data_IF_103681000194
#
_entry.id   IF_103681000194
#
_cell.length_a   1.000
_cell.length_b   1.000
_cell.length_c   1.000
_cell.angle_alpha   90.00
_cell.angle_beta   90.00
_cell.angle_gamma   90.00
#
_symmetry.space_group_name_H-M   'P 1'
#
loop_
_entity.id
_entity.type
_entity.pdbx_description
1 polymer ?
#
# COMPACT_ATOMS: atom_id res chain seq x y z
N UNK A 1 -20.08 11.78 -13.14
CA UNK A 1 -19.61 11.08 -14.07
C UNK A 1 -19.98 9.78 -13.42
N UNK A 2 -19.57 8.84 -14.69
CA UNK A 2 -20.06 7.43 -14.53
C UNK A 2 -18.93 6.60 -13.52
N UNK A 3 -18.90 5.10 -13.08
CA UNK A 3 -18.12 4.27 -12.57
C UNK A 3 -17.31 4.22 -13.46
N UNK A 4 -17.67 3.81 -14.94
CA UNK A 4 -16.77 3.26 -16.14
C UNK A 4 -15.78 4.42 -16.27
N UNK A 5 -16.38 5.69 -16.13
CA UNK A 5 -15.46 6.79 -16.88
C UNK A 5 -14.38 6.98 -15.55
N UNK A 6 -14.92 7.48 -14.35
CA UNK A 6 -13.97 7.03 -12.81
C UNK A 6 -13.32 6.61 -13.45
N UNK A 7 -13.00 5.51 -13.19
CA UNK A 7 -12.41 3.89 -13.62
C UNK A 7 -11.43 4.36 -14.65
N UNK A 8 -11.89 4.76 -16.21
CA UNK A 8 -10.56 5.22 -17.12
C UNK A 8 -9.97 6.17 -17.00
N UNK A 9 -10.50 7.42 -16.00
CA UNK A 9 -9.96 8.23 -15.50
C UNK A 9 -8.71 7.52 -14.68
N UNK A 10 -9.04 7.08 -13.59
CA UNK A 10 -7.84 6.03 -12.37
C UNK A 10 -7.04 5.64 -13.29
N UNK A 11 -7.44 4.81 -13.95
CA UNK A 11 -6.14 3.99 -15.07
C UNK A 11 -5.43 5.07 -15.99
N UNK A 12 -5.81 6.48 -16.04
CA UNK A 12 -5.11 7.65 -16.98
C UNK A 12 -3.90 7.84 -15.64
N UNK A 13 -4.60 7.88 -14.56
CA UNK A 13 -3.41 8.80 -13.70
C UNK A 13 -2.23 7.70 -12.80
N UNK A 14 -2.73 6.47 -13.34
CA UNK A 14 -2.02 5.64 -13.07
C UNK A 14 -0.46 5.85 -14.00
N UNK A 15 -1.10 5.64 -15.36
CA UNK A 15 0.05 5.94 -16.22
C UNK A 15 0.68 7.02 -16.60
N UNK A 16 0.31 8.11 -16.08
CA UNK A 16 0.93 9.33 -15.47
C UNK A 16 1.83 9.21 -14.21
N UNK A 17 1.51 8.11 -13.29
CA UNK A 17 2.23 8.19 -12.40
C UNK A 17 3.14 6.75 -12.47
N UNK A 18 3.39 6.74 -13.81
CA UNK A 18 4.15 5.69 -14.02
C UNK A 18 4.07 3.79 -13.49
N UNK A 19 2.75 4.11 -13.33
CA UNK A 19 2.51 2.72 -12.28
C UNK A 19 1.92 1.69 -13.03
N UNK A 20 2.57 0.52 -13.31
CA UNK A 20 2.66 -0.75 -14.29
C UNK A 20 1.16 -1.35 -13.80
N UNK A 21 0.41 -0.58 -12.93
CA UNK A 21 -1.39 -1.63 -12.48
C UNK A 21 -2.07 -1.46 -13.72
N UNK A 22 -2.56 -2.52 -14.23
CA UNK A 22 -3.84 -2.24 -15.20
C UNK A 22 -4.97 -2.59 -14.33
N UNK A 23 -6.07 -1.84 -14.11
CA UNK A 23 -7.26 -2.10 -13.57
C UNK A 23 -8.02 -2.94 -14.51
N UNK A 24 -8.53 -4.46 -14.11
CA UNK A 24 -9.07 -4.97 -14.84
C UNK A 24 -10.44 -4.70 -14.61
N UNK A 25 -11.16 -3.68 -15.36
CA UNK A 25 -12.75 -3.31 -15.78
C UNK A 25 -13.64 -4.36 -15.88
N UNK A 26 -13.38 -5.42 -16.62
CA UNK A 26 -14.16 -6.66 -16.52
C UNK A 26 -13.79 -8.09 -15.70
N UNK A 27 -13.24 -7.31 -14.67
CA UNK A 27 -13.30 -8.54 -13.19
C UNK A 27 -14.60 -8.60 -12.86
N UNK A 28 -14.70 -9.62 -12.60
CA UNK A 28 -16.35 -10.07 -12.06
C UNK A 28 -15.71 -10.21 -10.67
N UNK A 29 -15.25 -9.87 -10.21
CA UNK A 29 -15.63 -9.49 -8.56
C UNK A 29 -15.76 -7.93 -8.48
N UNK A 30 -15.46 -7.15 -9.62
CA UNK A 30 -16.00 -5.52 -9.57
C UNK A 30 -17.03 -5.53 -9.85
N UNK A 31 -18.26 -6.57 -10.54
CA UNK A 31 -19.26 -6.75 -11.03
C UNK A 31 -20.19 -6.95 -9.90
N UNK A 32 -19.94 -8.00 -9.22
CA UNK A 32 -20.50 -8.49 -8.08
C UNK A 32 -20.54 -7.72 -6.97
N UNK A 33 -19.36 -6.64 -6.46
CA UNK A 33 -19.47 -6.08 -5.84
C UNK A 33 -20.12 -4.48 -6.30
N UNK A 34 -20.53 -3.86 -6.91
CA UNK A 34 -21.26 -3.40 -7.20
C UNK A 34 -23.00 -3.84 -7.63
N UNK A 35 -23.18 -4.91 -7.68
CA UNK A 35 -24.52 -5.15 -7.70
C UNK A 35 -24.78 -5.77 -6.45
N UNK A 36 -23.95 -6.41 -5.49
CA UNK A 36 -24.30 -5.78 -4.20
C UNK A 36 -24.84 -4.51 -2.99
N UNK A 37 -24.15 -3.56 -3.97
CA UNK A 37 -24.74 -2.28 -3.28
C UNK A 37 -25.66 -1.44 -4.84
N UNK A 38 -26.42 -2.70 -5.31
CA UNK A 38 -27.37 -2.08 -6.01
C UNK A 38 -27.08 -1.16 -7.93
N UNK A 39 -25.56 -0.73 -7.57
CA UNK A 39 -25.49 0.02 -8.40
C UNK A 39 -24.58 -1.17 -9.99
N UNK A 40 -24.43 -0.54 -11.21
CA UNK A 40 -23.75 -0.93 -12.27
C UNK A 40 -22.20 -0.12 -12.97
N UNK A 41 -21.54 -0.71 -13.79
CA UNK A 41 -20.61 0.43 -13.94
C UNK A 41 -21.24 1.39 -14.55
N UNK A 42 -22.35 1.64 -14.92
CA UNK A 42 -22.96 2.99 -15.96
C UNK A 42 -23.44 3.93 -14.70
N UNK A 43 -24.09 3.49 -13.24
CA UNK A 43 -24.12 4.06 -12.25
C UNK A 43 -23.82 5.59 -12.42
N UNK A 44 -23.93 6.63 -12.01
CA UNK A 44 -23.39 8.08 -11.91
C UNK A 44 -23.79 8.11 -10.08
N UNK A 45 -22.66 8.12 -9.57
CA UNK A 45 -22.31 8.21 -7.97
C UNK A 45 -22.59 9.69 -8.03
N UNK A 46 -23.22 9.97 -6.48
CA UNK A 46 -23.43 11.05 -6.13
C UNK A 46 -21.84 12.05 -5.97
N UNK A 47 -22.07 13.22 -5.48
CA UNK A 47 -20.87 14.10 -5.71
C UNK A 47 -20.48 13.73 -4.72
N UNK A 48 -19.08 13.21 -4.24
CA UNK A 48 -18.30 13.07 -3.27
C UNK A 48 -18.44 11.48 -2.68
N UNK A 49 -18.66 10.98 -3.50
CA UNK A 49 -19.43 9.32 -2.90
C UNK A 49 -18.09 8.24 -3.10
N UNK A 50 -17.81 7.53 -2.29
CA UNK A 50 -16.53 6.56 -2.99
C UNK A 50 -17.66 5.58 -2.94
N UNK A 51 -17.17 4.82 -4.10
CA UNK A 51 -17.70 3.65 -4.36
C UNK A 51 -16.27 2.70 -4.46
N UNK A 52 -16.84 1.81 -3.04
CA UNK A 52 -15.19 0.33 -3.47
C UNK A 52 -16.02 -0.78 -4.09
N UNK A 53 -14.88 -0.91 -5.04
CA UNK A 53 -14.94 -1.70 -6.55
C UNK A 53 -14.57 -3.64 -6.11
N UNK A 54 -13.72 -3.36 -5.14
CA UNK A 54 -12.87 -4.62 -4.08
C UNK A 54 -13.03 -4.64 -2.73
N UNK A 55 -12.80 -5.75 -2.07
CA UNK A 55 -13.13 -6.14 -0.58
C UNK A 55 -11.59 -5.70 -0.22
N UNK A 56 -10.57 -5.99 -0.86
CA UNK A 56 -9.44 -5.52 -0.57
C UNK A 56 -8.32 -4.61 -1.41
N UNK A 57 -7.19 -3.98 -0.62
CA UNK A 57 -6.78 -3.14 -1.12
C UNK A 57 -5.29 -3.15 -1.91
N UNK A 58 -5.30 -4.69 -2.01
CA UNK A 58 -4.02 -4.97 -3.60
C UNK A 58 -4.20 -4.13 -4.74
N UNK A 59 -2.32 -3.72 -4.11
CA UNK A 59 -1.66 -2.94 -4.82
C UNK A 59 -1.49 -3.40 -6.39
N UNK A 60 -1.79 -4.73 -7.18
CA UNK A 60 -2.18 -5.68 -8.11
C UNK A 60 -3.13 -5.48 -8.71
N UNK A 61 -4.04 -5.14 -8.09
CA UNK A 61 -5.86 -4.97 -8.22
C UNK A 61 -6.26 -3.67 -8.31
N UNK A 62 -5.17 -2.35 -8.17
CA UNK A 62 -5.58 -1.38 -8.28
C UNK A 62 -5.58 -0.11 -7.12
N UNK A 63 -5.91 -0.65 -5.98
CA UNK A 63 -5.93 -0.32 -4.61
C UNK A 63 -4.43 0.53 -4.59
N UNK A 64 -4.64 1.65 -3.70
CA UNK A 64 -3.67 3.13 -3.46
C UNK A 64 -2.94 3.04 -1.99
N UNK A 65 -1.94 3.54 -2.42
CA UNK A 65 -0.72 3.03 -1.11
C UNK A 65 -0.26 4.85 -0.81
N UNK A 66 -0.26 4.64 0.41
CA UNK A 66 0.35 6.20 1.05
C UNK A 66 1.53 5.90 1.89
N UNK A 67 2.78 6.82 1.22
CA UNK A 67 3.59 7.24 2.59
C UNK A 67 3.09 7.34 3.85
N UNK A 68 3.33 6.36 4.38
CA UNK A 68 3.11 7.14 6.37
C UNK A 68 4.22 7.62 7.24
N UNK A 69 5.41 7.10 6.46
CA UNK A 69 7.07 7.59 7.16
C UNK A 69 6.83 8.78 8.17
N UNK A 70 6.57 9.69 7.75
CA UNK A 70 6.40 10.89 8.56
C UNK A 70 5.42 11.07 9.58
N UNK A 71 4.24 10.37 9.16
CA UNK A 71 3.45 10.61 10.77
C UNK A 71 2.98 9.29 11.53
N UNK A 72 3.44 8.03 11.25
CA UNK A 72 3.74 7.00 11.96
C UNK A 72 4.34 7.10 13.25
N UNK A 73 3.71 6.95 14.58
CA UNK A 73 4.46 6.66 15.83
C UNK A 73 5.69 6.08 15.76
N UNK A 74 6.64 6.72 16.25
CA UNK A 74 8.55 6.39 16.46
C UNK A 74 8.22 4.96 17.26
N UNK A 75 7.50 4.50 18.19
CA UNK A 75 7.24 3.30 18.82
C UNK A 75 6.92 1.89 17.94
N UNK A 76 5.93 2.30 16.77
CA UNK A 76 5.72 1.17 15.73
C UNK A 76 7.10 0.86 15.23
N UNK A 77 7.75 2.09 14.40
CA UNK A 77 9.32 1.88 13.75
C UNK A 77 9.94 1.01 15.01
N UNK A 78 9.84 1.21 16.52
CA UNK A 78 11.27 0.54 17.35
C UNK A 78 10.24 -0.79 17.18
N UNK A 79 9.06 -1.25 16.86
CA UNK A 79 9.05 -2.60 17.10
C UNK A 79 8.84 -3.16 16.01
N UNK A 80 9.44 -2.91 14.86
CA UNK A 80 9.69 -3.50 13.05
C UNK A 80 10.98 -3.49 13.48
N UNK A 81 11.64 -2.63 14.21
CA UNK A 81 13.29 -2.78 14.14
C UNK A 81 13.47 -3.49 15.09
N UNK A 82 13.24 -3.94 16.08
CA UNK A 82 13.26 -5.21 17.33
C UNK A 82 13.04 -6.33 16.58
N UNK A 83 12.07 -6.21 15.78
CA UNK A 83 11.51 -7.70 15.16
C UNK A 83 12.27 -8.27 14.18
N UNK A 84 12.87 -7.16 13.73
CA UNK A 84 13.93 -7.65 12.58
C UNK A 84 15.41 -7.65 13.44
N UNK A 85 15.83 -7.53 14.58
CA UNK A 85 17.09 -8.16 15.36
C UNK A 85 16.22 -9.53 15.87
N UNK A 86 15.37 -9.71 16.38
CA UNK A 86 15.06 -10.73 16.82
C UNK A 86 14.87 -11.96 15.64
N UNK A 87 14.58 -11.70 15.05
CA UNK A 87 14.86 -12.96 13.71
C UNK A 87 16.33 -12.26 13.34
N UNK A 88 17.05 -12.42 13.51
CA UNK A 88 18.14 -12.45 13.12
C UNK A 88 18.76 -11.83 11.31
N UNK A 89 17.84 -10.87 11.42
CA UNK A 89 17.64 -10.31 9.59
C UNK A 89 18.66 -9.41 10.04
N UNK A 90 19.20 -8.51 8.41
CA UNK A 90 19.70 -7.43 8.64
C UNK A 90 18.85 -6.32 7.80
N UNK A 91 17.91 -7.09 7.03
CA UNK A 91 16.75 -6.13 6.33
C UNK A 91 15.35 -7.16 6.80
N UNK A 92 14.39 -6.41 6.57
CA UNK A 92 12.80 -7.24 6.50
C UNK A 92 12.25 -6.21 5.99
N UNK A 93 11.24 -6.39 6.21
CA UNK A 93 9.56 -5.58 6.02
C UNK A 93 8.95 -6.70 7.13
N UNK A 94 7.99 -5.70 7.65
CA UNK A 94 7.18 -6.06 8.80
C UNK A 94 5.67 -5.58 8.56
N UNK A 95 5.19 -6.22 8.05
CA UNK A 95 3.47 -6.19 8.15
C UNK A 95 2.42 -5.94 9.64
N UNK A 96 2.06 -4.93 9.54
CA UNK A 96 1.44 -4.70 11.16
C UNK A 96 0.14 -4.53 10.86
N UNK A 97 -0.89 -4.94 11.47
CA UNK A 97 -2.15 -4.42 11.38
C UNK A 97 -3.27 -3.72 12.76
N UNK A 98 -3.35 -2.33 12.80
CA UNK A 98 -3.53 -1.49 13.61
C UNK A 98 -4.77 -1.44 14.06
N UNK A 99 -5.54 -1.67 15.52
CA UNK A 99 -6.89 -1.46 15.10
C UNK A 99 -6.96 0.45 16.09
N UNK A 100 -7.09 1.82 15.07
CA UNK A 100 -6.89 2.55 15.54
C UNK A 100 -6.12 3.62 14.91
N UNK A 101 -5.23 4.38 15.31
CA UNK A 101 -4.35 5.37 14.45
C UNK A 101 -2.83 4.82 14.88
N UNK A 102 -1.94 5.12 13.48
CA UNK A 102 -0.65 4.59 13.93
C UNK A 102 0.33 6.25 14.17
N UNK A 103 -0.41 6.88 14.05
CA UNK A 103 0.21 8.37 14.84
C UNK A 103 0.33 8.35 16.81
N UNK A 104 -0.72 7.63 17.01
CA UNK A 104 -0.02 7.47 18.31
C UNK A 104 0.76 6.52 18.51
N UNK A 105 0.37 5.86 20.04
CA UNK A 105 2.01 5.11 19.98
C UNK A 105 1.15 3.58 20.05
N UNK A 106 1.85 2.21 20.23
CA UNK A 106 1.45 0.88 19.77
C UNK A 106 0.51 0.53 21.16
N UNK A 107 -0.79 0.82 21.31
CA UNK A 107 -1.76 0.23 22.08
C UNK A 107 -1.77 -1.46 22.65
N UNK A 108 -1.88 -2.17 23.97
CA UNK A 108 -2.06 -3.08 23.96
C UNK A 108 -3.07 -4.01 23.98
N UNK A 109 -3.13 -4.46 22.59
CA UNK A 109 -4.10 -6.01 22.07
C UNK A 109 -4.75 -4.82 21.06
N UNK A 110 -4.27 -3.76 20.36
CA UNK A 110 -5.20 -2.96 19.45
C UNK A 110 -3.82 -3.41 18.04
N UNK A 111 -2.91 -3.87 18.36
CA UNK A 111 -1.72 -4.28 17.17
C UNK A 111 -1.53 -5.61 17.08
N UNK A 112 -1.22 -6.41 15.60
CA UNK A 112 -1.24 -7.66 15.53
C UNK A 112 0.37 -7.87 14.26
N UNK A 113 1.24 -7.84 14.62
CA UNK A 113 2.28 -8.54 13.37
C UNK A 113 1.41 -9.48 12.90
N UNK A 114 1.76 -9.50 11.69
CA UNK A 114 1.04 -10.24 10.56
C UNK A 114 1.82 -11.26 9.68
N UNK A 115 2.80 -10.66 9.11
CA UNK A 115 4.04 -11.19 8.53
C UNK A 115 5.17 -10.76 8.69
N UNK A 116 6.47 -11.24 8.63
CA UNK A 116 7.83 -10.36 8.47
C UNK A 116 8.36 -11.07 7.07
N UNK A 117 8.54 -10.60 6.30
CA UNK A 117 9.07 -10.92 4.89
C UNK A 117 11.11 -10.63 5.09
N UNK A 118 11.81 -11.23 4.92
CA UNK A 118 13.13 -11.53 4.99
C UNK A 118 13.35 -10.68 3.60
N UNK A 119 13.11 -10.74 2.34
CA UNK A 119 13.33 -10.17 1.32
C UNK A 119 12.26 -9.49 0.82
N UNK A 120 12.01 -7.63 1.40
CA UNK A 120 10.68 -6.95 1.13
C UNK A 120 10.98 -6.14 -0.25
N UNK A 121 9.76 -6.38 -1.13
CA UNK A 121 9.46 -5.79 -2.62
C UNK A 121 9.56 -3.69 -2.24
N UNK A 122 10.28 -3.49 -2.98
CA UNK A 122 9.99 -1.84 -2.83
C UNK A 122 9.97 -1.29 -4.37
N UNK A 123 9.44 -1.91 -4.99
CA UNK A 123 8.89 -1.68 -6.13
C UNK A 123 8.42 -0.11 -6.49
N UNK A 124 7.07 -1.01 -5.65
CA UNK A 124 6.51 0.40 -5.36
C UNK A 124 7.12 1.81 -4.59
N UNK A 125 7.51 1.30 -3.68
CA UNK A 125 7.56 2.63 -2.60
C UNK A 125 8.70 3.19 -3.62
N UNK A 126 9.24 3.36 -4.36
CA UNK A 126 10.47 3.64 -5.26
C UNK A 126 9.49 4.71 -6.29
N UNK A 127 8.43 3.81 -6.46
CA UNK A 127 7.80 5.03 -7.82
C UNK A 127 6.67 5.29 -6.62
N UNK A 128 6.90 6.19 -5.68
CA UNK A 128 5.69 7.49 -5.20
C UNK A 128 6.51 8.31 -5.38
N UNK A 129 7.56 8.86 -5.29
CA UNK A 129 8.23 10.28 -5.83
C UNK A 129 9.76 9.92 -5.56
N UNK A 130 10.43 11.23 -5.89
CA UNK A 130 12.11 11.27 -6.15
C UNK A 130 12.66 10.92 -4.64
N UNK A 131 11.83 11.83 -3.64
CA UNK A 131 12.25 11.64 -2.24
C UNK A 131 12.56 9.83 -1.60
N UNK A 132 11.39 9.66 -2.25
CA UNK A 132 11.15 7.54 -1.66
C UNK A 132 11.97 6.99 -2.62
N UNK A 133 12.39 6.90 -3.73
CA UNK A 133 13.60 6.97 -4.84
C UNK A 133 14.69 6.68 -4.16
N UNK A 134 15.11 8.33 -3.86
CA UNK A 134 16.62 8.35 -3.09
C UNK A 134 16.55 7.48 -1.47
N UNK A 135 15.79 7.48 -1.09
CA UNK A 135 15.65 6.43 0.65
C UNK A 135 16.05 5.26 0.44
N UNK A 136 15.20 4.09 -1.21
CA UNK A 136 15.40 3.02 -2.04
C UNK A 136 16.89 3.00 -1.93
N UNK A 137 17.68 3.47 -3.06
CA UNK A 137 19.10 3.69 -3.52
C UNK A 137 19.85 4.35 -2.33
N UNK A 138 19.50 5.05 -1.22
CA UNK A 138 20.50 5.00 -0.06
C UNK A 138 20.53 3.39 1.01
N UNK A 139 19.27 3.04 1.07
CA UNK A 139 19.46 1.70 1.90
C UNK A 139 19.73 0.48 0.70
N UNK A 140 19.71 0.32 -0.35
CA UNK A 140 20.93 -0.96 -1.29
C UNK A 140 22.29 -0.21 -1.08
N UNK A 141 22.89 0.87 -1.21
CA UNK A 141 23.85 1.16 -1.20
C UNK A 141 24.38 0.80 0.13
N UNK A 142 23.82 0.76 1.58
CA UNK A 142 24.19 0.10 2.69
C UNK A 142 24.46 -1.59 2.80
N UNK A 143 23.71 -1.52 2.58
CA UNK A 143 23.34 -2.95 2.14
C UNK A 143 24.79 -3.98 1.30
N UNK A 144 24.97 -2.98 0.19
CA UNK A 144 26.09 -3.82 -0.61
C UNK A 144 27.24 -2.88 -0.16
N UNK A 145 27.37 -2.23 0.66
CA UNK A 145 28.82 -1.77 1.48
C UNK A 145 29.14 -2.39 2.36
N UNK A 146 28.11 -3.19 3.34
CA UNK A 146 28.01 -4.40 3.97
C UNK A 146 28.27 -5.17 3.95
N UNK A 147 28.15 -5.98 2.58
CA UNK A 147 28.34 -6.84 2.14
C UNK A 147 30.04 -7.05 1.47
N UNK A 148 30.56 -6.16 1.29
CA UNK A 148 32.18 -5.92 1.16
C UNK A 148 32.88 -5.52 2.49
N UNK A 149 32.46 -5.96 3.54
CA UNK A 149 33.15 -6.68 4.98
C UNK A 149 32.87 -7.62 5.74
#
# INVERSE_FOLDING_TARGET
MSIKRLLEEKQRQFIAMKRGTRIKMDDPRIIEKLKRSGLTVDSVPSLEERIFLLDNANLSTGGDSVDVTDIVHLEFSDLAVQLTRDMNLRLCGVDIMVDGSIIDPPVSGKHWVLEINAAPGLDHYVKMGEAQEKIVEGLYSEILRSLDR
#
